data_IF_613640966693
#
_entry.id   IF_613640966693
#
_cell.length_a   1.000
_cell.length_b   1.000
_cell.length_c   1.000
_cell.angle_alpha   90.00
_cell.angle_beta   90.00
_cell.angle_gamma   90.00
#
_symmetry.space_group_name_H-M   'P 1'
#
loop_
_entity.id
_entity.type
_entity.pdbx_description
1 polymer ?
#
# COMPACT_ATOMS: atom_id res chain seq x y z
N UNK A 1 -6.13 8.41 -16.98
CA UNK A 1 -6.16 8.67 -15.39
C UNK A 1 -5.80 7.75 -14.82
N UNK A 2 -6.45 6.50 -14.38
CA UNK A 2 -5.52 5.35 -13.30
C UNK A 2 -4.46 4.82 -14.30
N UNK A 3 -3.98 4.41 -15.37
CA UNK A 3 -3.18 3.96 -15.87
C UNK A 3 -1.91 4.70 -15.78
N UNK A 4 -1.70 5.71 -15.77
CA UNK A 4 -0.86 7.00 -15.63
C UNK A 4 -0.26 6.94 -14.49
N UNK A 5 -1.76 6.80 -13.03
CA UNK A 5 -1.70 6.73 -11.39
C UNK A 5 -0.33 5.72 -11.31
N UNK A 6 -0.96 4.63 -12.09
CA UNK A 6 -0.05 2.73 -12.00
C UNK A 6 0.73 3.14 -12.07
N UNK A 7 1.10 3.71 -13.29
CA UNK A 7 3.04 3.52 -13.85
C UNK A 7 3.95 4.48 -12.56
N UNK A 8 3.09 5.55 -12.44
CA UNK A 8 3.93 6.27 -11.81
C UNK A 8 3.78 6.20 -10.28
N UNK A 9 3.29 5.32 -9.36
CA UNK A 9 3.08 4.59 -8.14
C UNK A 9 4.14 3.38 -8.32
N UNK A 10 3.79 2.70 -9.39
CA UNK A 10 4.67 1.15 -9.32
C UNK A 10 6.13 2.01 -9.73
N UNK A 11 6.19 2.75 -10.42
CA UNK A 11 8.00 2.82 -10.63
C UNK A 11 8.49 3.33 -9.48
N UNK A 12 7.94 3.99 -8.36
CA UNK A 12 8.45 4.54 -6.82
C UNK A 12 8.58 3.16 -6.18
N UNK A 13 7.88 2.47 -6.09
CA UNK A 13 7.04 1.65 -5.11
C UNK A 13 8.01 0.15 -5.40
N UNK A 14 7.81 -0.49 -6.55
CA UNK A 14 8.49 -1.93 -6.66
C UNK A 14 9.66 -1.58 -6.47
N UNK A 15 10.78 -1.18 -6.29
CA UNK A 15 11.88 -1.40 -5.75
C UNK A 15 12.13 -1.70 -4.03
N UNK A 16 11.15 -1.18 -3.68
CA UNK A 16 11.43 -0.74 -2.29
C UNK A 16 10.14 -2.26 -1.19
N UNK A 17 9.04 -2.37 -2.51
CA UNK A 17 7.64 -2.89 -2.00
C UNK A 17 7.22 -4.28 -2.59
N UNK A 18 6.45 -5.26 -2.41
CA UNK A 18 6.43 -6.44 -3.36
C UNK A 18 4.99 -6.25 -3.43
N UNK A 19 4.79 -5.36 -4.87
CA UNK A 19 3.63 -4.48 -5.18
C UNK A 19 3.48 -4.80 -6.62
N UNK A 20 2.30 -5.26 -7.11
CA UNK A 20 2.26 -5.74 -8.39
C UNK A 20 0.85 -4.76 -9.20
N UNK A 21 1.24 -4.88 -10.44
CA UNK A 21 -0.25 -4.11 -11.38
C UNK A 21 -1.27 -5.24 -11.21
N UNK A 22 -2.36 -4.27 -10.62
CA UNK A 22 -3.72 -5.14 -10.63
C UNK A 22 -4.05 -5.19 -12.09
N UNK A 23 -4.82 -6.22 -12.50
CA UNK A 23 -5.57 -6.61 -13.60
C UNK A 23 -7.01 -5.71 -14.08
N UNK A 24 -7.15 -4.81 -12.55
CA UNK A 24 -8.11 -3.60 -12.83
C UNK A 24 -8.58 -2.97 -11.72
N UNK A 25 -9.57 -1.89 -11.79
CA UNK A 25 -9.68 -1.33 -10.63
C UNK A 25 -9.02 -0.25 -9.82
N UNK A 26 -8.94 0.09 -8.91
CA UNK A 26 -8.06 1.50 -8.37
C UNK A 26 -6.64 1.35 -7.16
N UNK A 27 -7.25 0.13 -6.46
CA UNK A 27 -6.51 -0.48 -5.80
C UNK A 27 -5.32 -1.28 -5.42
N UNK A 28 -3.93 -0.58 -4.68
CA UNK A 28 -2.39 -2.15 -5.08
C UNK A 28 -2.62 -2.79 -3.56
N UNK A 29 -2.36 -3.76 -3.34
CA UNK A 29 -2.24 -4.91 -2.49
C UNK A 29 -0.98 -5.12 -2.60
N UNK A 30 0.22 -4.26 -1.57
CA UNK A 30 1.19 -4.94 -1.62
C UNK A 30 1.16 -5.59 -0.27
N UNK A 31 2.51 -6.99 -0.10
CA UNK A 31 2.38 -7.59 0.86
C UNK A 31 3.70 -6.56 1.69
N UNK A 32 3.68 -6.59 2.78
CA UNK A 32 4.79 -5.36 3.92
C UNK A 32 5.38 -6.34 4.55
N UNK A 33 5.08 -7.92 4.75
CA UNK A 33 6.02 -8.71 5.52
C UNK A 33 6.30 -8.71 6.82
N UNK A 34 5.22 -7.95 7.42
CA UNK A 34 4.97 -7.50 9.38
C UNK A 34 3.69 -7.17 9.49
N UNK A 35 3.16 -6.64 10.43
CA UNK A 35 2.30 -6.93 11.33
C UNK A 35 1.70 -5.34 10.08
N UNK A 36 0.30 -5.53 9.64
CA UNK A 36 -0.59 -4.70 8.46
C UNK A 36 -0.89 -3.52 9.58
N UNK A 37 -1.09 -3.87 10.95
CA UNK A 37 -1.86 -2.90 11.54
C UNK A 37 -0.67 -1.77 12.03
N UNK A 38 0.48 -2.54 12.54
CA UNK A 38 1.60 -1.64 12.74
C UNK A 38 2.11 -0.81 11.56
N UNK A 39 2.36 -1.32 10.62
CA UNK A 39 2.89 -0.94 9.32
C UNK A 39 1.62 0.58 9.00
N UNK A 40 0.64 0.31 8.63
CA UNK A 40 -0.34 1.30 8.72
C UNK A 40 -0.48 2.67 9.65
N UNK A 41 -0.22 2.07 11.02
CA UNK A 41 -0.06 2.84 11.86
C UNK A 41 1.48 3.69 12.28
N UNK A 42 2.14 3.20 12.04
CA UNK A 42 3.67 3.96 11.95
C UNK A 42 3.60 4.70 10.77
N UNK A 43 3.37 3.95 9.46
CA UNK A 43 3.60 5.05 8.33
C UNK A 43 2.36 6.67 8.50
N UNK A 44 1.46 6.28 9.36
CA UNK A 44 0.69 7.62 9.35
C UNK A 44 1.38 8.42 10.62
N UNK A 45 1.82 7.71 11.06
CA UNK A 45 2.86 8.84 12.27
C UNK A 45 3.73 9.55 12.03
N UNK A 46 4.48 8.65 10.90
CA UNK A 46 5.87 9.11 10.60
C UNK A 46 5.90 10.00 8.94
N UNK A 47 4.79 10.16 8.30
CA UNK A 47 4.65 10.05 7.05
C UNK A 47 3.45 10.96 6.86
N UNK A 48 2.09 11.02 7.59
CA UNK A 48 0.88 11.30 7.50
C UNK A 48 0.44 11.15 6.26
N UNK A 49 0.39 9.58 5.95
CA UNK A 49 -0.04 8.60 4.80
C UNK A 49 -1.23 7.91 5.54
N UNK A 50 -2.22 7.94 5.14
CA UNK A 50 -3.85 6.33 5.41
C UNK A 50 -3.54 5.28 4.51
N UNK A 51 -3.93 4.36 4.98
CA UNK A 51 -3.64 3.26 4.51
C UNK A 51 -4.65 1.87 4.79
N UNK A 52 -5.06 1.15 4.64
CA UNK A 52 -5.90 -0.15 5.21
C UNK A 52 -5.57 -0.86 5.76
N UNK A 53 -4.85 -1.71 6.94
CA UNK A 53 -4.74 -3.29 6.89
C UNK A 53 -5.82 -4.22 6.63
N UNK A 54 -4.81 -4.80 5.92
CA UNK A 54 -5.00 -6.14 5.43
C UNK A 54 -5.88 -7.34 6.03
N UNK A 55 -5.45 -7.10 7.30
CA UNK A 55 -6.08 -8.16 8.40
C UNK A 55 -7.63 -7.40 8.61
N UNK A 56 -7.99 -6.54 8.45
CA UNK A 56 -9.16 -5.90 8.43
C UNK A 56 -10.15 -6.06 7.39
N UNK A 57 -9.61 -6.33 6.43
CA UNK A 57 -10.77 -6.45 5.15
C UNK A 57 -10.69 -7.97 4.81
N UNK A 58 -10.24 -8.99 6.10
CA UNK A 58 -10.30 -10.28 5.60
C UNK A 58 -10.89 -11.34 7.03
N UNK A 59 -11.59 -12.59 7.22
CA UNK A 59 -11.70 -13.15 8.28
C UNK A 59 -10.75 -14.05 8.48
N UNK A 60 -10.75 -15.09 9.18
CA UNK A 60 -9.67 -15.58 9.79
C UNK A 60 -10.47 -17.26 9.05
N UNK A 61 -9.76 -18.03 8.62
CA UNK A 61 -10.35 -19.20 8.21
C UNK A 61 -9.38 -19.94 8.09
N UNK A 62 -9.34 -21.33 8.84
CA UNK A 62 -8.49 -22.47 9.27
C UNK A 62 -7.42 -21.92 10.40
N UNK A 63 -7.20 -20.77 10.60
CA UNK A 63 -6.19 -20.61 11.50
C UNK A 63 -5.10 -19.27 10.83
N UNK A 64 -5.86 -19.08 9.33
CA UNK A 64 -5.05 -18.23 8.57
C UNK A 64 -6.30 -16.85 8.13
N UNK A 65 -6.01 -15.66 8.29
CA UNK A 65 -6.16 -14.49 7.66
C UNK A 65 -5.65 -14.40 6.31
N UNK A 66 -6.18 -14.46 5.23
CA UNK A 66 -5.28 -13.91 4.10
C UNK A 66 -5.35 -12.82 3.69
N UNK A 67 -5.21 -12.05 4.18
CA UNK A 67 -5.28 -10.52 4.40
C UNK A 67 -3.84 -9.97 5.28
N UNK A 68 -3.89 -11.03 6.30
CA UNK A 68 -2.54 -10.46 7.26
C UNK A 68 -1.01 -10.26 6.24
N UNK A 69 -0.28 -9.29 6.65
CA UNK A 69 0.70 -8.74 5.90
C UNK A 69 0.40 -8.33 4.86
N UNK A 70 -0.64 -7.38 4.41
CA UNK A 70 -0.75 -6.48 3.62
C UNK A 70 -1.45 -5.51 3.91
N UNK A 71 -1.25 -4.70 2.54
CA UNK A 71 -2.02 -3.26 2.58
C UNK A 71 -2.77 -2.66 1.50
N UNK A 72 -3.69 -2.02 2.29
CA UNK A 72 -4.86 -1.58 1.27
C UNK A 72 -4.27 0.24 0.31
N UNK A 73 -3.73 -0.06 -0.54
CA UNK A 73 -3.90 1.55 -1.19
C UNK A 73 -4.29 2.03 -2.30
N UNK A 74 -5.16 2.94 -1.74
CA UNK A 74 -6.28 3.60 -2.87
C UNK A 74 -5.70 4.67 -3.71
N UNK A 75 -5.70 4.57 -5.22
CA UNK A 75 -5.24 5.68 -6.06
C UNK A 75 -6.28 6.31 -6.75
N UNK A 76 -6.95 7.04 -5.62
CA UNK A 76 -7.91 7.67 -6.09
C UNK A 76 -7.99 9.13 -5.56
N UNK A 77 -7.15 9.84 -5.49
CA UNK A 77 -6.46 11.01 -5.29
C UNK A 77 -5.79 11.88 -6.39
N UNK A 78 -5.86 12.79 -6.67
CA UNK A 78 -4.69 13.75 -7.73
C UNK A 78 -3.48 12.79 -8.10
N UNK A 79 -2.97 12.86 -9.32
CA UNK A 79 -1.59 12.16 -10.08
C UNK A 79 -0.88 12.12 -8.98
N UNK A 80 -0.63 14.17 -8.77
CA UNK A 80 0.59 14.57 -7.62
C UNK A 80 0.29 13.94 -6.57
N UNK A 81 -0.65 14.15 -5.61
CA UNK A 81 -0.91 13.54 -4.13
C UNK A 81 -0.31 11.93 -4.06
N UNK A 82 -1.05 11.30 -5.11
CA UNK A 82 -0.60 9.97 -5.14
C UNK A 82 0.93 9.83 -5.21
N UNK A 83 1.56 10.41 -6.35
CA UNK A 83 2.87 10.33 -6.91
C UNK A 83 3.84 11.03 -4.72
N UNK A 84 3.38 11.89 -4.14
CA UNK A 84 4.00 12.28 -3.16
C UNK A 84 3.74 11.21 -1.75
N UNK A 85 2.27 10.61 -2.14
CA UNK A 85 2.33 9.67 -1.08
C UNK A 85 3.29 8.36 -1.57
N UNK A 86 2.96 7.89 -2.48
CA UNK A 86 4.74 6.87 -2.82
C UNK A 86 5.93 7.02 -2.27
N UNK A 87 6.67 8.51 -3.08
CA UNK A 87 7.84 8.56 -2.28
C UNK A 87 7.68 8.75 -0.57
N UNK A 88 6.88 8.86 -0.25
CA UNK A 88 6.86 9.22 1.36
C UNK A 88 6.77 7.69 1.82
N UNK A 89 6.24 6.66 0.88
CA UNK A 89 5.82 5.77 1.83
C UNK A 89 7.59 4.45 1.36
N UNK A 90 8.30 5.27 0.39
CA UNK A 90 9.58 4.54 -0.51
C UNK A 90 10.05 5.24 0.74
N UNK A 91 10.36 6.04 1.29
CA UNK A 91 11.23 6.82 2.40
C UNK A 91 11.23 6.40 3.72
N UNK A 92 9.78 5.81 3.94
CA UNK A 92 9.31 5.04 5.67
C UNK A 92 10.22 3.95 5.31
N UNK A 93 10.27 3.46 4.49
CA UNK A 93 10.75 1.74 3.86
C UNK A 93 12.39 1.49 4.03
N UNK A 94 12.50 2.70 3.46
CA UNK A 94 14.13 2.83 2.85
C UNK A 94 14.88 3.77 4.40
N UNK A 95 14.53 3.67 5.48
CA UNK A 95 14.95 4.06 6.95
C UNK A 95 15.54 2.98 7.64
#
# INVERSE_FOLDING_TARGET
>A
LYREKFDAVLDILAPVLDVQRPDGGFYLWPNVGTDDAAFCRDLFVDQHVTAVPGSYLSREVDGVNPGAGRVRLALVAPLAECIEAAERIRAFLSK
#
